data_IF_158187494008
#
_entry.id   IF_158187494008
#
_cell.length_a   1.000
_cell.length_b   1.000
_cell.length_c   1.000
_cell.angle_alpha   90.00
_cell.angle_beta   90.00
_cell.angle_gamma   90.00
#
_symmetry.space_group_name_H-M   'P 1'
#
loop_
_entity.id
_entity.type
_entity.pdbx_description
1 polymer ?
#
# COMPACT_ATOMS: atom_id res chain seq x y z
N UNK A 1 -23.31 23.71 4.83
CA UNK A 1 -22.31 23.98 3.39
C UNK A 1 -21.06 23.53 4.64
N UNK A 2 -20.55 24.11 5.45
CA UNK A 2 -19.43 23.55 6.24
C UNK A 2 -19.17 22.34 7.23
N UNK A 3 -20.62 21.84 7.93
CA UNK A 3 -20.36 20.35 8.43
C UNK A 3 -20.15 19.49 7.35
N UNK A 4 -21.01 19.27 6.24
CA UNK A 4 -20.92 18.13 5.37
C UNK A 4 -19.47 18.16 4.83
N UNK A 5 -18.67 18.72 4.96
CA UNK A 5 -17.36 19.43 4.47
C UNK A 5 -16.77 18.52 5.35
N UNK A 6 -16.52 18.90 6.71
CA UNK A 6 -15.76 18.29 7.86
C UNK A 6 -16.40 17.02 7.63
N UNK A 7 -17.59 16.44 7.64
CA UNK A 7 -17.93 15.05 8.02
C UNK A 7 -17.43 14.22 6.48
N UNK A 8 -17.67 14.65 5.80
CA UNK A 8 -17.12 13.52 4.27
C UNK A 8 -15.39 13.91 4.47
N UNK A 9 -14.95 14.43 5.17
CA UNK A 9 -13.29 14.92 5.14
C UNK A 9 -12.73 13.75 6.22
N UNK A 10 -13.30 13.73 7.02
CA UNK A 10 -13.18 12.87 8.52
C UNK A 10 -13.61 11.53 8.15
N UNK A 11 -14.64 11.10 7.33
CA UNK A 11 -14.65 10.07 7.08
C UNK A 11 -13.70 9.52 5.83
N UNK A 12 -13.55 10.11 4.88
CA UNK A 12 -12.68 9.91 3.85
C UNK A 12 -11.13 9.57 4.57
N UNK A 13 -10.72 10.31 5.64
CA UNK A 13 -9.80 9.80 6.41
C UNK A 13 -9.86 8.94 6.76
N UNK A 14 -10.49 8.85 7.93
CA UNK A 14 -10.94 6.99 8.70
C UNK A 14 -10.84 6.05 7.29
N UNK A 15 -11.49 6.19 6.48
CA UNK A 15 -11.26 5.02 5.45
C UNK A 15 -10.04 4.87 4.81
N UNK A 16 -9.34 5.80 4.94
CA UNK A 16 -7.50 5.96 4.71
C UNK A 16 -6.98 4.61 5.65
N UNK A 17 -7.44 4.78 6.71
CA UNK A 17 -6.82 4.08 8.10
C UNK A 17 -7.21 2.68 7.98
N UNK A 18 -8.21 2.63 7.87
CA UNK A 18 -8.63 1.55 7.75
C UNK A 18 -8.56 0.32 6.45
N UNK A 19 -8.46 1.18 5.50
CA UNK A 19 -7.78 0.68 4.05
C UNK A 19 -6.44 0.21 4.52
N UNK A 20 -5.13 1.36 5.42
CA UNK A 20 -4.05 0.83 5.33
C UNK A 20 -3.89 -0.23 6.58
N UNK A 21 -4.81 -0.39 7.86
CA UNK A 21 -5.40 -1.52 8.51
C UNK A 21 -5.02 -2.83 8.23
N UNK A 22 -5.72 -2.93 7.25
CA UNK A 22 -6.29 -4.44 6.54
C UNK A 22 -4.84 -5.04 6.19
N UNK A 23 -4.30 -4.35 5.25
CA UNK A 23 -2.91 -5.27 4.91
C UNK A 23 -1.59 -5.27 5.83
N UNK A 24 -1.54 -3.95 7.04
CA UNK A 24 -0.48 -4.32 7.69
C UNK A 24 -1.01 -5.51 8.73
N UNK A 25 -2.53 -5.70 9.34
CA UNK A 25 -2.40 -6.62 10.37
C UNK A 25 -2.29 -8.49 9.64
N UNK A 26 -2.45 -7.94 8.34
CA UNK A 26 -2.50 -9.46 7.20
C UNK A 26 -0.90 -9.60 6.55
N UNK A 27 -0.33 -8.36 6.00
CA UNK A 27 0.89 -8.89 5.85
C UNK A 27 1.97 -8.83 6.45
N UNK A 28 1.85 -7.94 7.63
CA UNK A 28 3.06 -7.34 9.18
C UNK A 28 3.55 -9.25 8.73
N UNK A 29 3.08 -9.98 9.62
CA UNK A 29 3.33 -11.55 9.92
C UNK A 29 4.51 -11.92 8.84
N UNK A 30 3.92 -11.91 7.62
CA UNK A 30 4.43 -12.36 6.01
C UNK A 30 5.64 -11.59 5.90
N UNK A 31 5.45 -10.28 6.04
CA UNK A 31 6.83 -9.13 6.18
C UNK A 31 7.88 -9.40 6.64
N UNK A 32 7.33 -9.51 7.67
CA UNK A 32 8.33 -10.07 9.35
C UNK A 32 9.61 -11.11 8.49
N UNK A 33 8.47 -12.83 7.88
CA UNK A 33 8.97 -13.92 8.14
C UNK A 33 10.15 -13.62 7.04
N UNK A 34 9.32 -12.90 5.55
CA UNK A 34 10.10 -13.06 4.52
C UNK A 34 11.73 -11.94 4.55
N UNK A 35 11.27 -11.11 5.22
CA UNK A 35 12.83 -10.08 5.71
C UNK A 35 13.68 -11.12 5.97
N UNK A 36 13.57 -12.37 7.24
CA UNK A 36 14.68 -13.16 7.48
C UNK A 36 15.77 -13.80 6.78
N UNK A 37 15.23 -13.93 5.42
CA UNK A 37 16.00 -14.44 4.79
C UNK A 37 16.37 -14.14 3.24
N UNK A 38 17.65 -13.36 2.57
CA UNK A 38 17.90 -13.39 1.65
C UNK A 38 16.93 -13.53 0.58
N UNK A 39 16.74 -14.88 0.50
CA UNK A 39 16.03 -15.60 -0.78
C UNK A 39 14.50 -14.96 -0.64
N UNK A 40 14.14 -14.24 0.23
CA UNK A 40 12.54 -14.48 0.43
C UNK A 40 12.52 -13.07 0.41
N UNK A 41 13.74 -12.08 0.04
CA UNK A 41 13.49 -10.84 -0.08
C UNK A 41 13.15 -10.11 -1.57
N UNK A 42 12.98 -10.67 -2.45
CA UNK A 42 12.02 -10.76 -3.57
C UNK A 42 10.83 -10.63 -3.78
N UNK A 43 10.30 -12.04 -2.44
CA UNK A 43 8.83 -11.67 -2.09
C UNK A 43 8.23 -10.69 -1.58
N UNK A 44 8.93 -10.47 -0.64
CA UNK A 44 8.94 -9.19 0.16
C UNK A 44 8.54 -8.05 -0.66
N UNK A 45 9.24 -7.58 -1.43
CA UNK A 45 9.22 -6.62 -2.62
C UNK A 45 7.82 -7.10 -3.69
N UNK A 46 7.46 -8.18 -4.05
CA UNK A 46 6.24 -8.43 -4.45
C UNK A 46 4.69 -7.91 -3.51
N UNK A 47 5.11 -8.39 -2.04
CA UNK A 47 3.93 -8.39 -1.33
C UNK A 47 4.06 -6.86 -0.94
N UNK A 48 4.72 -6.14 -1.05
CA UNK A 48 5.09 -4.33 -0.58
C UNK A 48 4.00 -3.64 -1.89
N UNK A 49 4.77 -4.44 -3.44
CA UNK A 49 4.21 -3.31 -4.52
C UNK A 49 2.35 -3.91 -4.26
N UNK A 50 2.45 -5.24 -3.91
CA UNK A 50 0.73 -5.54 -3.62
C UNK A 50 0.22 -4.76 -3.27
N UNK A 51 0.70 -4.27 -2.11
CA UNK A 51 0.48 -3.15 -0.88
C UNK A 51 -0.12 -2.01 -1.00
N UNK A 52 0.72 -1.55 -1.89
CA UNK A 52 1.00 0.04 -2.43
C UNK A 52 -0.30 0.14 -3.55
N UNK A 53 -0.56 -0.61 -4.60
CA UNK A 53 -1.80 -0.91 -5.39
C UNK A 53 -2.82 -0.84 -4.74
N UNK A 54 -3.02 -2.31 -3.63
CA UNK A 54 -4.27 -2.35 -2.40
C UNK A 54 -4.90 -0.61 -2.21
N UNK A 55 -4.13 -0.20 -1.40
CA UNK A 55 -4.31 1.14 -1.16
C UNK A 55 -4.52 1.86 -2.34
N UNK A 56 -3.84 2.50 -3.20
CA UNK A 56 -3.76 3.66 -3.99
C UNK A 56 -5.45 2.77 -4.54
N UNK A 57 -5.89 1.69 -5.09
CA UNK A 57 -6.73 1.49 -5.82
C UNK A 57 -8.29 1.90 -4.60
N UNK A 58 -8.17 1.15 -3.54
CA UNK A 58 -8.72 1.33 -2.24
C UNK A 58 -9.03 3.29 -2.17
N UNK A 59 -8.11 4.09 -2.30
CA UNK A 59 -8.27 5.66 -1.88
C UNK A 59 -9.07 5.92 -3.52
N UNK A 60 -9.09 5.19 -4.45
CA UNK A 60 -9.80 5.55 -5.66
C UNK A 60 -8.56 6.21 -6.78
N UNK A 61 -7.10 6.03 -6.67
CA UNK A 61 -6.49 6.38 -7.51
C UNK A 61 -5.93 5.48 -8.09
N UNK A 62 -5.85 5.89 -9.08
CA UNK A 62 -4.75 5.36 -10.68
C UNK A 62 -3.05 4.71 -10.41
N UNK A 63 -2.43 3.79 -10.40
CA UNK A 63 -0.90 4.20 -10.24
C UNK A 63 -0.64 4.25 -11.83
N UNK A 64 0.42 5.26 -11.50
CA UNK A 64 1.11 5.39 -12.70
C UNK A 64 2.71 4.97 -12.27
N UNK A 65 3.35 3.89 -12.79
CA UNK A 65 4.98 3.90 -12.37
C UNK A 65 5.80 4.49 -13.74
N UNK A 66 5.85 5.74 -12.92
CA UNK A 66 7.41 6.39 -13.99
C UNK A 66 8.49 5.93 -13.46
N UNK A 67 9.27 4.91 -14.36
CA UNK A 67 10.92 4.71 -14.08
C UNK A 67 11.75 6.02 -14.80
N UNK A 68 12.71 6.48 -14.11
CA UNK A 68 13.20 7.34 -14.70
C UNK A 68 14.88 6.85 -14.87
N UNK A 69 14.96 5.63 -14.98
CA UNK A 69 16.15 4.39 -14.91
C UNK A 69 14.73 3.28 -15.71
N UNK A 70 15.31 2.59 -16.74
CA UNK A 70 15.19 1.42 -17.16
C UNK A 70 15.89 0.58 -16.39
N UNK A 71 15.29 -0.65 -15.66
CA UNK A 71 15.77 -1.63 -14.96
C UNK A 71 16.76 -2.08 -15.62
N UNK A 72 18.06 -2.31 -15.44
CA UNK A 72 19.12 -3.23 -16.00
C UNK A 72 18.64 -4.60 -15.21
N UNK A 73 18.44 -5.69 -16.51
CA UNK A 73 17.78 -6.99 -16.37
C UNK A 73 19.46 -7.50 -16.13
N UNK A 74 19.98 -7.82 -15.13
CA UNK A 74 21.06 -8.54 -14.64
C UNK A 74 21.37 -10.20 -14.99
#
# INVERSE_FOLDING_TARGET
MRIIKILFWVLWRVWFYVLMFIPIVLLSPFLVITILSEKTYFLFFKLARFWAKFVLFGMGFYYKVMAEQDFENG
#
